data_IF_291605013169
#
_entry.id   IF_291605013169
#
_cell.length_a   1.000
_cell.length_b   1.000
_cell.length_c   1.000
_cell.angle_alpha   90.00
_cell.angle_beta   90.00
_cell.angle_gamma   90.00
#
_symmetry.space_group_name_H-M   'P 1'
#
loop_
_entity.id
_entity.type
_entity.pdbx_description
1 polymer ?
#
# COMPACT_ATOMS: atom_id res chain seq x y z
N UNK A 1 -12.68 -4.29 -13.93
CA UNK A 1 -13.06 -5.90 -13.89
C UNK A 1 -12.84 -6.16 -12.35
N UNK A 2 -14.07 -5.64 -11.88
CA UNK A 2 -14.10 -6.01 -10.45
C UNK A 2 -13.46 -7.17 -9.52
N UNK A 3 -12.91 -8.07 -9.18
CA UNK A 3 -13.13 -9.20 -8.83
C UNK A 3 -14.12 -9.21 -7.83
N UNK A 4 -15.44 -9.91 -8.47
CA UNK A 4 -16.43 -10.46 -7.62
C UNK A 4 -16.04 -11.88 -7.02
N UNK A 5 -16.62 -11.64 -5.63
CA UNK A 5 -16.42 -12.95 -4.66
C UNK A 5 -16.80 -14.16 -4.83
N UNK A 6 -18.00 -14.16 -5.79
CA UNK A 6 -18.70 -15.38 -6.56
C UNK A 6 -18.83 -14.85 -8.32
N UNK A 7 -18.32 -15.49 -8.92
CA UNK A 7 -18.37 -15.50 -10.17
C UNK A 7 -19.32 -15.87 -10.87
N UNK A 8 -20.39 -15.72 -10.89
CA UNK A 8 -21.62 -16.97 -11.08
C UNK A 8 -22.13 -16.54 -12.78
N UNK A 9 -20.78 -15.75 -13.24
CA UNK A 9 -21.15 -15.52 -14.81
C UNK A 9 -22.52 -15.10 -15.35
N UNK A 10 -23.44 -14.35 -14.67
CA UNK A 10 -24.09 -13.61 -14.70
C UNK A 10 -23.86 -11.84 -15.01
N UNK A 11 -24.37 -10.82 -15.98
CA UNK A 11 -23.81 -9.51 -15.32
C UNK A 11 -24.72 -8.78 -14.57
N UNK A 12 -25.88 -9.28 -14.06
CA UNK A 12 -26.50 -8.40 -12.61
C UNK A 12 -27.44 -9.79 -11.36
N UNK A 13 -27.38 -9.49 -10.70
CA UNK A 13 -28.24 -10.58 -9.84
C UNK A 13 -29.77 -10.37 -10.58
N UNK A 14 -30.16 -9.28 -11.22
CA UNK A 14 -31.22 -10.04 -12.20
C UNK A 14 -31.80 -10.62 -13.23
N UNK A 15 -30.32 -10.67 -13.81
CA UNK A 15 -30.46 -11.45 -14.87
C UNK A 15 -29.87 -13.52 -14.54
N UNK A 16 -30.01 -13.44 -13.32
CA UNK A 16 -28.90 -14.68 -12.46
C UNK A 16 -30.93 -14.82 -12.06
N UNK A 17 -31.70 -14.54 -11.28
CA UNK A 17 -32.73 -14.34 -10.74
C UNK A 17 -34.06 -14.87 -11.96
N UNK A 18 -34.02 -14.25 -13.55
CA UNK A 18 -34.50 -14.35 -14.26
C UNK A 18 -34.42 -16.47 -14.45
N UNK A 19 -33.33 -16.82 -14.16
CA UNK A 19 -32.85 -18.21 -14.51
C UNK A 19 -34.22 -19.13 -13.58
N UNK A 20 -34.28 -18.66 -12.54
CA UNK A 20 -35.29 -19.16 -10.92
C UNK A 20 -36.71 -19.03 -11.27
N UNK A 21 -36.86 -18.43 -11.61
CA UNK A 21 -38.35 -18.36 -12.03
C UNK A 21 -39.28 -18.87 -13.11
N UNK A 22 -40.30 -19.72 -12.64
CA UNK A 22 -41.33 -20.55 -14.11
C UNK A 22 -41.48 -19.71 -15.33
N UNK A 23 -41.35 -20.10 -16.11
CA UNK A 23 -41.31 -19.51 -17.68
C UNK A 23 -43.03 -18.57 -17.49
N UNK A 24 -44.09 -19.39 -17.01
CA UNK A 24 -44.99 -18.65 -17.10
C UNK A 24 -45.78 -17.07 -16.53
N UNK A 25 -44.12 -16.63 -15.57
CA UNK A 25 -43.88 -15.24 -15.16
C UNK A 25 -43.34 -14.37 -15.95
N UNK A 26 -42.10 -15.08 -16.89
CA UNK A 26 -41.52 -14.28 -18.06
C UNK A 26 -41.98 -12.82 -18.54
N UNK A 27 -43.34 -12.90 -19.18
CA UNK A 27 -43.92 -12.09 -19.64
C UNK A 27 -44.89 -11.30 -18.92
N UNK A 28 -44.82 -11.17 -17.66
CA UNK A 28 -45.69 -10.36 -16.63
C UNK A 28 -44.79 -9.21 -16.21
N UNK A 29 -45.23 -8.19 -16.34
CA UNK A 29 -44.49 -6.72 -16.14
C UNK A 29 -44.72 -6.63 -14.87
N UNK A 30 -45.49 -7.08 -14.04
CA UNK A 30 -45.32 -6.79 -12.52
C UNK A 30 -44.56 -7.66 -11.93
N UNK A 31 -44.35 -9.00 -12.39
CA UNK A 31 -43.48 -9.81 -11.64
C UNK A 31 -42.07 -9.29 -12.51
N UNK A 32 -41.86 -9.02 -13.60
CA UNK A 32 -40.37 -8.41 -14.10
C UNK A 32 -40.22 -6.87 -13.11
N UNK A 33 -41.28 -5.94 -13.21
CA UNK A 33 -40.74 -5.42 -11.69
C UNK A 33 -40.40 -5.12 -10.67
N UNK A 34 -40.49 -6.36 -10.27
CA UNK A 34 -40.62 -7.19 -8.68
C UNK A 34 -39.15 -7.57 -8.67
N UNK A 35 -38.84 -8.21 -9.94
CA UNK A 35 -37.31 -8.90 -9.91
C UNK A 35 -36.49 -8.31 -10.16
N UNK A 36 -36.46 -6.87 -10.96
CA UNK A 36 -35.73 -6.01 -11.28
C UNK A 36 -35.53 -5.48 -10.22
N UNK A 37 -36.15 -4.87 -9.39
CA UNK A 37 -36.31 -4.37 -7.79
C UNK A 37 -35.69 -4.85 -7.34
N UNK A 38 -36.12 -6.54 -6.57
CA UNK A 38 -34.78 -7.42 -6.15
C UNK A 38 -33.68 -7.76 -6.43
N UNK A 39 -33.42 -7.80 -8.10
CA UNK A 39 -31.99 -7.38 -8.71
C UNK A 39 -31.08 -6.55 -8.21
N UNK A 40 -31.13 -5.14 -8.54
CA UNK A 40 -30.99 -3.99 -7.73
C UNK A 40 -30.73 -4.27 -6.40
N UNK A 41 -31.06 -4.40 -5.65
CA UNK A 41 -31.02 -4.84 -4.04
C UNK A 41 -30.21 -5.27 -3.76
N UNK A 42 -29.85 -6.99 -4.60
CA UNK A 42 -28.91 -7.84 -4.27
C UNK A 42 -27.63 -7.17 -4.69
N UNK A 43 -27.75 -6.63 -6.11
CA UNK A 43 -26.48 -5.85 -6.64
C UNK A 43 -25.91 -4.84 -5.57
N UNK A 44 -26.67 -4.23 -5.30
CA UNK A 44 -26.04 -3.00 -4.21
C UNK A 44 -25.46 -4.42 -2.48
N UNK A 45 -26.19 -4.66 -2.39
CA UNK A 45 -25.74 -6.25 -1.13
C UNK A 45 -24.26 -6.33 -1.49
N UNK A 46 -24.24 -7.15 -2.88
CA UNK A 46 -22.84 -7.97 -3.35
C UNK A 46 -21.74 -6.58 -3.43
N UNK A 47 -21.66 -5.49 -3.95
CA UNK A 47 -21.20 -4.33 -3.82
C UNK A 47 -20.57 -3.76 -2.80
N UNK A 48 -21.32 -3.77 -1.30
CA UNK A 48 -21.31 -3.93 0.15
C UNK A 48 -20.17 -5.34 0.41
N UNK A 49 -20.86 -6.02 0.18
CA UNK A 49 -20.04 -7.58 0.38
C UNK A 49 -18.45 -7.59 0.29
N UNK A 50 -18.26 -7.41 -1.39
CA UNK A 50 -17.01 -6.71 -2.28
C UNK A 50 -16.16 -6.13 -1.07
N UNK A 51 -17.00 -4.67 -1.36
CA UNK A 51 -16.40 -3.69 -0.08
C UNK A 51 -15.59 -3.53 1.35
N UNK A 52 -16.27 -4.76 1.92
CA UNK A 52 -16.08 -5.35 3.18
C UNK A 52 -14.81 -5.90 2.72
N UNK A 53 -14.90 -7.10 2.06
CA UNK A 53 -13.65 -8.05 1.88
C UNK A 53 -12.27 -7.66 1.32
N UNK A 54 -12.70 -6.54 0.01
CA UNK A 54 -11.21 -5.98 -0.27
C UNK A 54 -10.99 -4.82 0.85
N UNK A 55 -11.66 -4.36 1.90
CA UNK A 55 -10.65 -3.91 3.01
C UNK A 55 -9.95 -4.50 3.92
N UNK A 56 -10.42 -5.92 4.12
CA UNK A 56 -9.59 -6.81 4.92
C UNK A 56 -7.53 -6.97 4.38
N UNK A 57 -8.14 -6.52 3.10
CA UNK A 57 -6.55 -6.57 2.24
C UNK A 57 -5.75 -4.76 2.05
N UNK A 58 -4.76 -4.61 2.85
CA UNK A 58 -4.14 -3.14 2.46
C UNK A 58 -3.86 -3.11 1.01
N UNK A 59 -3.60 -3.94 0.38
CA UNK A 59 -3.46 -3.37 -0.89
C UNK A 59 -4.45 -3.19 -1.88
N UNK A 60 -5.94 -3.69 -1.33
CA UNK A 60 -7.47 -3.18 -2.01
C UNK A 60 -7.98 -2.12 -1.11
N UNK A 61 -7.82 -2.44 0.36
CA UNK A 61 -8.31 -0.99 0.81
C UNK A 61 -8.78 0.49 0.51
N UNK A 62 -9.77 0.97 0.86
CA UNK A 62 -9.98 2.37 0.39
C UNK A 62 -9.90 3.33 1.34
N UNK A 63 -10.16 4.48 0.73
CA UNK A 63 -9.55 5.48 1.90
C UNK A 63 -10.18 5.68 3.09
N UNK A 64 -11.09 4.91 3.26
CA UNK A 64 -11.96 5.45 4.60
C UNK A 64 -11.10 4.41 5.32
N UNK A 65 -11.13 2.69 5.30
CA UNK A 65 -10.81 2.10 5.66
C UNK A 65 -9.19 2.36 5.73
N UNK A 66 -8.30 3.07 5.28
CA UNK A 66 -6.89 2.91 5.02
C UNK A 66 -6.87 4.24 6.18
N UNK A 67 -7.72 5.25 6.42
CA UNK A 67 -7.77 6.02 7.59
C UNK A 67 -7.84 5.92 9.39
N UNK A 68 -9.07 4.75 8.95
CA UNK A 68 -9.69 4.53 10.35
C UNK A 68 -7.82 3.51 10.72
N UNK A 69 -7.36 2.55 9.70
CA UNK A 69 -6.11 2.19 9.93
C UNK A 69 -4.74 2.60 10.32
N UNK A 70 -4.80 3.71 9.65
CA UNK A 70 -3.78 4.64 10.56
C UNK A 70 -4.03 4.87 11.40
N UNK A 71 -5.52 5.47 12.09
CA UNK A 71 -5.55 5.90 13.39
C UNK A 71 -5.26 4.47 14.35
N UNK A 72 -5.76 3.65 14.14
CA UNK A 72 -5.66 2.57 14.71
C UNK A 72 -4.26 2.00 15.29
N UNK A 73 -3.22 2.61 13.66
CA UNK A 73 -1.72 2.20 13.89
C UNK A 73 -1.08 3.62 14.59
N UNK A 74 -1.93 4.60 14.81
CA UNK A 74 -1.20 5.74 15.49
C UNK A 74 -0.28 6.65 14.21
N UNK A 75 -0.47 6.27 13.27
CA UNK A 75 0.25 7.06 11.93
C UNK A 75 -0.44 8.52 11.94
N UNK A 76 0.40 9.35 11.97
CA UNK A 76 -0.11 11.13 11.66
C UNK A 76 -0.65 10.89 9.88
N UNK A 77 -1.84 11.42 9.99
CA UNK A 77 -2.57 11.70 8.78
C UNK A 77 -1.61 12.66 8.30
N UNK A 78 -1.63 12.64 6.57
CA UNK A 78 -0.60 13.36 6.11
C UNK A 78 -1.24 13.46 4.27
N UNK A 79 -1.72 14.19 4.13
CA UNK A 79 -2.70 14.79 2.84
C UNK A 79 -1.67 14.38 1.75
N UNK A 80 -0.14 14.74 1.92
CA UNK A 80 0.78 14.66 0.97
C UNK A 80 1.21 13.23 0.37
N UNK A 81 0.58 12.69 0.91
CA UNK A 81 0.74 10.84 0.48
C UNK A 81 -0.42 10.26 -0.58
N UNK A 82 0.13 10.32 -1.33
CA UNK A 82 -0.96 9.10 -2.58
C UNK A 82 -1.34 8.16 -2.10
N UNK A 83 -2.70 7.38 -2.01
CA UNK A 83 -3.52 6.15 -2.17
C UNK A 83 -2.50 4.98 -1.58
N UNK A 84 -1.53 4.86 -3.09
CA UNK A 84 -0.34 3.67 -2.88
C UNK A 84 0.29 3.76 -1.90
N UNK A 85 1.14 4.91 -1.51
CA UNK A 85 2.15 5.52 -0.30
C UNK A 85 1.49 5.22 0.84
N UNK A 86 0.18 5.34 0.95
CA UNK A 86 -0.29 5.11 2.30
C UNK A 86 -0.62 3.82 2.62
N UNK A 87 -1.03 2.90 1.42
CA UNK A 87 -0.89 1.33 1.64
C UNK A 87 0.10 0.72 1.52
N UNK A 88 0.92 1.00 1.32
CA UNK A 88 2.71 0.56 1.05
C UNK A 88 3.34 1.57 3.10
N UNK A 89 3.01 2.16 3.50
CA UNK A 89 2.88 2.53 5.13
C UNK A 89 2.26 1.35 5.48
N UNK A 90 0.78 1.53 5.47
CA UNK A 90 0.34 0.66 6.53
C UNK A 90 0.71 -0.96 6.51
N UNK A 91 1.27 -1.31 4.89
CA UNK A 91 1.66 -2.75 4.78
C UNK A 91 2.97 -2.63 5.44
N UNK A 92 3.76 -1.96 5.82
CA UNK A 92 4.85 -2.03 6.38
C UNK A 92 5.01 -2.01 8.20
N UNK A 93 4.11 -1.59 8.47
CA UNK A 93 4.01 -1.65 9.63
C UNK A 93 3.11 -3.30 9.91
N UNK A 94 2.88 -3.77 9.30
CA UNK A 94 2.93 -5.17 9.46
C UNK A 94 3.68 -5.99 9.60
N UNK A 95 4.64 -5.36 8.55
CA UNK A 95 5.86 -6.43 8.35
C UNK A 95 7.42 -6.57 9.78
N UNK A 96 7.69 -7.65 10.09
CA UNK A 96 8.10 -7.61 10.94
C UNK A 96 7.94 -9.05 12.36
N UNK A 97 8.77 -10.12 12.61
CA UNK A 97 8.31 -10.81 14.13
C UNK A 97 9.34 -10.21 14.85
N UNK A 98 9.29 -11.19 15.69
CA UNK A 98 10.30 -10.53 17.39
C UNK A 98 11.71 -10.46 16.88
N UNK A 99 12.13 -10.80 16.26
CA UNK A 99 13.74 -10.34 15.73
C UNK A 99 13.76 -9.48 15.00
N UNK A 100 14.40 -7.98 14.95
CA UNK A 100 14.70 -7.15 13.89
C UNK A 100 16.30 -7.19 13.42
N UNK A 101 16.68 -7.86 12.57
CA UNK A 101 18.07 -7.94 12.08
C UNK A 101 18.19 -7.17 10.71
N UNK A 102 19.26 -7.25 10.25
CA UNK A 102 19.89 -6.90 8.62
C UNK A 102 18.53 -6.78 7.85
N UNK A 103 18.01 -8.56 7.35
CA UNK A 103 17.35 -8.55 6.25
C UNK A 103 15.93 -8.06 6.51
N UNK A 104 15.32 -7.74 7.73
CA UNK A 104 14.05 -7.37 8.48
C UNK A 104 13.90 -6.36 8.21
N UNK A 105 14.97 -4.96 8.50
CA UNK A 105 15.05 -3.69 8.21
C UNK A 105 15.29 -3.43 6.65
N UNK A 106 15.94 -4.59 6.02
CA UNK A 106 16.09 -4.12 4.08
C UNK A 106 14.79 -4.51 3.91
N UNK A 107 14.24 -5.66 3.87
CA UNK A 107 12.39 -5.89 3.87
C UNK A 107 11.26 -4.66 3.81
N UNK A 108 11.63 -4.26 5.19
CA UNK A 108 10.62 -3.57 5.58
C UNK A 108 11.01 -1.91 4.45
N UNK A 109 12.43 -1.58 4.33
CA UNK A 109 12.40 -0.23 3.79
C UNK A 109 11.77 -0.41 2.26
N UNK A 110 12.17 -1.51 1.59
CA UNK A 110 12.06 -2.19 0.39
C UNK A 110 10.57 -1.90 0.17
N UNK A 111 9.91 -2.38 0.46
CA UNK A 111 8.39 -2.76 0.55
C UNK A 111 7.91 -1.18 0.53
N UNK A 112 8.27 -0.39 1.24
CA UNK A 112 7.77 0.87 1.52
C UNK A 112 8.12 1.48 0.10
N UNK A 113 9.74 1.77 0.20
CA UNK A 113 10.20 2.59 -1.12
C UNK A 113 10.35 2.00 -2.34
N UNK A 114 10.22 1.27 -2.47
CA UNK A 114 10.67 0.03 -3.54
C UNK A 114 12.21 0.03 -4.06
N UNK A 115 12.70 0.86 -3.08
CA UNK A 115 14.40 0.82 -3.29
C UNK A 115 15.13 0.05 -2.45
N UNK A 116 15.75 -1.08 -2.58
CA UNK A 116 17.01 -1.81 -2.27
C UNK A 116 18.02 -1.11 -1.18
N UNK A 117 17.71 -1.07 0.41
CA UNK A 117 18.39 0.03 0.94
C UNK A 117 19.51 -0.85 1.78
N UNK A 118 21.00 0.09 1.57
CA UNK A 118 22.14 -0.94 2.47
C UNK A 118 22.50 -0.03 3.99
N UNK A 119 22.13 -1.51 4.64
CA UNK A 119 22.40 -1.42 6.38
C UNK A 119 23.65 -1.92 6.80
N UNK A 120 23.46 -0.84 7.56
CA UNK A 120 25.04 -0.84 8.45
C UNK A 120 24.72 -0.86 9.73
N UNK A 121 25.55 -1.25 10.90
CA UNK A 121 25.85 -1.43 11.90
C UNK A 121 27.43 -0.94 12.89
N UNK A 122 27.33 0.14 13.61
CA UNK A 122 28.50 0.48 14.35
C UNK A 122 28.13 1.23 15.55
N UNK A 123 28.42 1.50 16.41
CA UNK A 123 28.56 2.09 17.89
C UNK A 123 26.67 2.23 18.16
N UNK A 124 26.67 1.16 17.89
CA UNK A 124 24.84 0.89 18.57
C UNK A 124 24.65 1.60 17.82
N UNK A 125 24.66 2.26 16.92
CA UNK A 125 23.82 2.40 15.88
C UNK A 125 23.64 2.14 14.55
N UNK A 126 21.95 1.82 13.89
CA UNK A 126 22.17 1.48 12.55
C UNK A 126 21.73 2.92 11.83
N UNK A 127 23.15 2.04 10.30
CA UNK A 127 22.28 2.94 8.98
C UNK A 127 22.10 2.79 8.16
N UNK A 128 20.92 3.43 7.96
CA UNK A 128 19.88 2.93 6.60
C UNK A 128 20.45 4.09 5.43
N UNK A 129 20.88 3.40 4.25
CA UNK A 129 21.53 3.99 3.13
C UNK A 129 20.63 3.79 2.14
N UNK A 130 19.86 5.06 1.46
CA UNK A 130 19.00 4.96 0.60
C UNK A 130 19.43 5.56 -0.78
N UNK A 131 19.62 4.76 -2.04
CA UNK A 131 19.90 5.81 -3.24
C UNK A 131 18.53 5.49 -3.98
N UNK A 132 17.37 6.68 -3.75
CA UNK A 132 16.67 6.84 -4.44
C UNK A 132 16.63 7.25 -6.18
N UNK A 133 15.84 6.76 -6.74
CA UNK A 133 15.83 7.10 -8.34
C UNK A 133 14.93 8.50 -8.00
N UNK A 134 14.65 9.34 -9.27
CA UNK A 134 14.75 10.72 -9.31
C UNK A 134 12.97 10.58 -9.56
N UNK A 135 12.19 9.35 -9.34
CA UNK A 135 10.91 9.37 -9.62
C UNK A 135 10.15 8.53 -8.20
N UNK A 136 11.32 8.61 -7.35
CA UNK A 136 10.91 8.02 -5.72
C UNK A 136 9.73 8.84 -4.59
N UNK A 137 8.12 8.48 -4.24
CA UNK A 137 7.29 9.16 -4.15
C UNK A 137 7.04 8.45 -2.64
N UNK A 138 8.44 8.42 -1.63
CA UNK A 138 7.93 8.06 -0.48
C UNK A 138 8.71 9.38 0.66
N UNK A 139 8.21 9.39 1.97
CA UNK A 139 8.72 10.38 2.99
C UNK A 139 9.60 9.49 3.79
N UNK A 140 11.03 10.21 3.57
CA UNK A 140 11.80 9.87 4.26
C UNK A 140 11.61 9.78 5.81
N UNK A 141 10.86 10.60 6.76
CA UNK A 141 9.84 10.76 8.34
C UNK A 141 8.88 9.29 8.11
N UNK A 142 8.69 8.83 7.38
CA UNK A 142 7.58 7.36 7.51
C UNK A 142 8.30 6.52 7.87
N UNK A 143 9.47 6.57 6.90
CA UNK A 143 10.81 5.21 7.34
C UNK A 143 11.09 5.21 8.33
N UNK A 144 11.48 6.49 8.67
CA UNK A 144 12.10 6.47 10.34
C UNK A 144 11.29 6.60 11.01
N UNK A 145 9.92 6.94 11.44
CA UNK A 145 8.82 6.60 12.25
C UNK A 145 8.58 5.16 12.11
N UNK A 146 8.48 4.07 11.12
CA UNK A 146 8.20 2.57 11.09
C UNK A 146 9.35 1.98 11.89
N UNK A 147 10.15 2.43 11.35
CA UNK A 147 11.88 1.91 11.48
C UNK A 147 12.31 1.73 13.44
N UNK A 148 11.97 3.25 14.15
CA UNK A 148 11.81 3.31 15.38
C UNK A 148 10.98 2.59 15.87
N UNK A 149 9.86 2.64 15.63
CA UNK A 149 8.76 1.52 16.36
C UNK A 149 9.40 0.03 16.72
N UNK A 150 10.17 0.05 15.44
CA UNK A 150 10.12 -1.67 15.66
C UNK A 150 12.42 -1.87 15.64
N UNK A 151 12.54 -0.86 16.07
CA UNK A 151 14.33 -0.93 16.78
C UNK A 151 14.42 -1.18 18.26
N UNK A 152 14.95 -1.95 18.78
CA UNK A 152 15.41 -1.88 20.46
C UNK A 152 15.66 -0.32 20.45
N UNK A 153 15.15 -0.30 21.99
CA UNK A 153 15.28 1.77 22.55
C UNK A 153 16.19 1.63 22.47
N UNK A 154 17.91 0.78 22.79
CA UNK A 154 18.89 1.13 22.95
C UNK A 154 20.03 1.60 21.68
N UNK A 155 18.87 1.48 20.88
CA UNK A 155 19.64 1.29 19.67
C UNK A 155 19.35 2.89 18.39
N UNK A 156 20.01 3.41 18.07
CA UNK A 156 19.61 4.82 17.91
C UNK A 156 20.26 4.55 16.05
N UNK A 157 18.93 5.19 15.47
CA UNK A 157 19.05 4.93 13.74
C UNK A 157 19.03 6.16 13.12
N UNK A 158 19.89 5.96 11.91
CA UNK A 158 20.32 6.82 11.19
C UNK A 158 20.04 6.62 9.37
N UNK A 159 19.35 7.66 8.99
CA UNK A 159 18.99 7.22 7.90
C UNK A 159 19.73 8.52 7.13
N UNK A 160 20.32 7.77 5.74
CA UNK A 160 20.87 8.62 4.84
C UNK A 160 20.40 8.67 3.51
N UNK A 161 19.90 9.71 2.91
CA UNK A 161 19.67 9.55 1.24
C UNK A 161 20.90 9.78 0.74
N UNK A 162 21.28 9.27 -0.17
CA UNK A 162 22.42 9.03 -0.92
C UNK A 162 21.95 9.41 -2.77
N UNK A 163 22.08 10.98 -2.71
CA UNK A 163 21.43 11.07 -4.32
C UNK A 163 22.95 10.88 -5.50
N UNK A 164 23.13 9.75 -6.13
CA UNK A 164 23.84 9.38 -7.11
C UNK A 164 23.33 10.59 -8.46
N UNK A 165 24.13 12.08 -8.38
CA UNK A 165 23.73 12.34 -9.60
C UNK A 165 24.37 11.92 -10.74
N UNK A 166 23.35 12.02 -11.95
CA UNK A 166 23.56 11.43 -13.29
C UNK A 166 24.55 11.85 -13.73
N UNK A 167 25.41 12.05 -13.66
CA UNK A 167 26.66 12.32 -14.34
C UNK A 167 26.56 12.10 -15.42
N UNK A 168 26.49 12.80 -16.67
CA UNK A 168 26.60 12.51 -18.10
C UNK A 168 28.31 12.28 -18.76
N UNK A 169 28.65 10.96 -19.00
CA UNK A 169 29.56 10.63 -19.31
C UNK A 169 30.52 11.74 -20.13
N UNK A 170 30.33 12.75 -20.69
CA UNK A 170 31.03 14.18 -21.00
C UNK A 170 31.20 14.67 -19.54
N UNK A 171 31.57 14.71 -18.24
CA UNK A 171 31.75 15.22 -17.33
C UNK A 171 33.09 14.25 -16.02
N UNK A 172 32.82 13.03 -16.53
CA UNK A 172 33.77 12.50 -15.69
C UNK A 172 35.58 12.37 -15.93
N UNK A 173 35.60 13.15 -17.00
CA UNK A 173 36.92 13.31 -17.51
C UNK A 173 37.51 14.63 -16.36
N UNK A 174 36.75 15.46 -15.87
CA UNK A 174 36.83 16.80 -15.45
C UNK A 174 37.02 16.85 -14.33
N UNK A 175 36.74 15.82 -12.90
CA UNK A 175 36.88 16.25 -11.64
C UNK A 175 37.10 15.11 -10.99
N UNK A 176 38.53 14.82 -10.50
CA UNK A 176 38.99 13.99 -9.64
C UNK A 176 38.59 13.74 -8.20
N UNK A 177 37.59 14.58 -7.90
CA UNK A 177 36.54 14.67 -6.44
C UNK A 177 35.58 14.68 -6.57
N UNK A 178 34.38 13.82 -6.51
CA UNK A 178 33.14 13.87 -6.24
C UNK A 178 32.64 13.89 -4.94
N UNK A 179 31.79 15.17 -4.97
CA UNK A 179 31.64 15.51 -3.27
C UNK A 179 30.50 14.71 -3.45
N UNK A 180 29.96 13.76 -2.60
CA UNK A 180 28.74 13.65 -2.39
C UNK A 180 28.02 14.55 -1.33
N UNK A 181 26.80 15.43 -1.62
CA UNK A 181 26.21 15.93 -0.97
C UNK A 181 25.07 14.97 -0.03
N UNK A 182 25.91 14.88 1.17
CA UNK A 182 25.30 14.06 2.44
C UNK A 182 23.71 15.31 3.06
N UNK A 183 22.81 15.25 3.31
CA UNK A 183 21.73 15.59 4.05
C UNK A 183 21.38 14.97 4.96
N UNK A 184 21.99 15.25 6.35
CA UNK A 184 21.25 14.49 7.71
C UNK A 184 19.99 14.95 7.92
N UNK A 185 19.14 14.67 8.05
CA UNK A 185 17.96 14.74 8.57
C UNK A 185 17.77 14.30 10.20
#
# INVERSE_FOLDING_TARGET
MKPTLYPNGFPSAYEELKTFYPVFYRDVFEMDAIWRAAGGGLDEIEDGVDAVVNNNFVSLMDTDALAQMETFLGIPLNQKRTLEARRKLVASYFIGGNHIGSPEIKDIVFRYTGVSPSVGFKNSRIYVKLFPKDNSTFLPSDVMECLKRKIPAHLSLSLVLAYIPDLQPAYVAAAPCGMAAFCTV
#
